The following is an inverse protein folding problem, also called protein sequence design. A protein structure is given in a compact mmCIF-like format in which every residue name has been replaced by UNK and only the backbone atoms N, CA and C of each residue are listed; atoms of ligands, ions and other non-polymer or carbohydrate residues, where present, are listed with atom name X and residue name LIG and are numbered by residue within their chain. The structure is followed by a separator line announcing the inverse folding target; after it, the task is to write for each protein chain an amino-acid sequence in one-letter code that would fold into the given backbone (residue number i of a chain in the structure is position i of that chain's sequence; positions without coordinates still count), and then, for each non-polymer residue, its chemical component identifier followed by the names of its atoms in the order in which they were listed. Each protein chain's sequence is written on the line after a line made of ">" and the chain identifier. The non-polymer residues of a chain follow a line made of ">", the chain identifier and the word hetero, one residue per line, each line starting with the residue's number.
data_IF_880236915296
#
_entry.id   IF_880236915296
#
_cell.length_a   1.000
_cell.length_b   1.000
_cell.length_c   1.000
_cell.angle_alpha   90.00
_cell.angle_beta   90.00
_cell.angle_gamma   90.00
#
_symmetry.space_group_name_H-M   'P 1'
#
loop_
_entity.id
_entity.type
_entity.pdbx_description
1 polymer ?
#
# COMPACT_ATOMS: atom_id res chain seq x y z
N UNK A 1 6.60 7.07 5.57
CA UNK A 1 5.55 8.82 5.80
C UNK A 1 4.61 8.87 6.40
N UNK A 2 3.24 7.93 5.24
CA UNK A 2 1.99 8.00 6.04
C UNK A 2 1.49 6.96 7.50
N UNK A 3 2.50 6.13 7.19
CA UNK A 3 3.10 4.91 8.68
C UNK A 3 3.23 5.78 9.90
N UNK A 4 4.13 6.61 9.80
CA UNK A 4 4.52 7.54 10.73
C UNK A 4 3.48 8.59 11.20
N UNK A 5 2.69 9.09 10.20
CA UNK A 5 2.14 9.84 10.17
C UNK A 5 0.45 9.52 11.08
N UNK A 6 0.59 8.48 10.89
CA UNK A 6 -0.49 7.07 11.63
C UNK A 6 -0.63 6.70 12.75
N UNK A 7 1.23 6.64 13.13
CA UNK A 7 1.68 6.48 14.25
C UNK A 7 1.23 7.63 14.88
N UNK A 8 1.42 8.58 14.96
CA UNK A 8 1.62 10.13 15.70
C UNK A 8 0.10 10.67 15.39
N UNK A 9 -1.14 10.22 14.70
CA UNK A 9 -2.74 10.68 14.80
C UNK A 9 -2.98 9.68 16.14
N UNK A 10 -2.54 8.55 16.04
CA UNK A 10 -2.82 7.29 16.80
C UNK A 10 -2.63 7.93 19.08
N UNK A 11 -1.09 8.31 18.80
CA UNK A 11 -0.59 8.75 20.14
C UNK A 11 -1.01 10.05 20.45
N UNK A 12 -1.43 10.72 19.44
CA UNK A 12 -2.09 12.23 19.69
C UNK A 12 -3.44 12.41 20.33
N UNK A 13 -4.33 11.40 19.61
CA UNK A 13 -5.56 11.68 19.29
C UNK A 13 -6.09 10.04 20.34
N UNK A 14 -5.67 9.26 20.53
CA UNK A 14 -5.73 8.01 21.22
C UNK A 14 -6.35 6.83 20.07
N UNK A 15 -6.51 5.61 20.62
CA UNK A 15 -6.95 4.79 19.86
C UNK A 15 -8.54 4.60 19.39
N UNK A 16 -9.27 4.75 20.20
CA UNK A 16 -10.71 5.22 19.69
C UNK A 16 -11.17 6.28 18.94
N UNK A 17 -10.57 7.57 19.19
CA UNK A 17 -10.67 8.48 18.09
C UNK A 17 -10.12 8.52 16.62
N UNK A 18 -8.64 8.02 16.41
CA UNK A 18 -8.14 7.50 16.10
C UNK A 18 -8.83 6.83 15.42
N UNK A 19 -8.89 5.60 15.53
CA UNK A 19 -9.99 4.56 15.02
C UNK A 19 -11.42 5.32 14.31
N UNK A 20 -11.73 6.24 14.96
CA UNK A 20 -13.53 6.53 14.24
C UNK A 20 -12.73 7.45 12.89
N UNK A 21 -11.99 8.41 13.01
CA UNK A 21 -11.43 9.52 11.69
C UNK A 21 -10.83 7.91 10.59
N UNK A 22 -10.17 7.12 11.25
CA UNK A 22 -9.85 6.12 10.16
C UNK A 22 -10.69 4.81 9.98
N UNK A 23 -11.61 5.14 8.86
CA UNK A 23 -12.64 3.99 8.14
C UNK A 23 -11.97 3.24 7.58
N UNK A 24 -10.64 2.80 7.87
CA UNK A 24 -10.07 1.58 6.96
C UNK A 24 -9.84 0.85 7.67
N UNK A 25 -10.51 -0.20 7.20
CA UNK A 25 -10.08 -1.94 8.12
C UNK A 25 -8.72 -2.81 7.75
N UNK A 26 -7.63 -2.61 8.39
CA UNK A 26 -6.57 -2.81 8.03
C UNK A 26 -6.74 -4.31 7.42
N UNK A 27 -6.96 -5.61 7.79
CA UNK A 27 -7.04 -6.64 7.01
C UNK A 27 -7.13 -6.64 5.57
N UNK A 28 -8.43 -5.64 5.43
CA UNK A 28 -8.70 -5.50 3.96
C UNK A 28 -7.42 -4.82 3.26
N UNK A 29 -6.76 -3.60 3.51
CA UNK A 29 -5.87 -2.80 3.25
C UNK A 29 -4.55 -3.30 2.77
N UNK A 30 -4.41 -4.70 4.28
CA UNK A 30 -3.33 -5.55 3.58
C UNK A 30 -3.45 -6.56 2.45
N UNK A 31 -4.70 -7.18 2.50
CA UNK A 31 -5.03 -8.40 1.35
C UNK A 31 -5.43 -7.48 -0.02
N UNK A 32 -5.57 -6.89 -0.34
CA UNK A 32 -5.81 -5.33 -1.30
C UNK A 32 -4.21 -5.16 -1.62
N UNK A 33 -3.51 -4.63 -0.89
CA UNK A 33 -1.73 -4.52 -1.42
C UNK A 33 -1.14 -6.05 -1.65
N UNK A 34 -1.24 -6.97 -1.19
CA UNK A 34 -1.26 -8.19 -1.09
C UNK A 34 -1.35 -8.84 -2.48
N UNK A 35 -2.86 -8.59 -3.06
CA UNK A 35 -3.40 -9.33 -3.91
C UNK A 35 -2.31 -8.39 -5.43
N UNK A 36 -2.22 -6.71 -5.36
CA UNK A 36 -1.95 -5.74 -6.34
C UNK A 36 -0.64 -6.57 -6.40
N UNK A 37 0.15 -6.81 -5.46
CA UNK A 37 1.39 -6.80 -5.59
C UNK A 37 1.59 -7.88 -6.20
N UNK A 38 1.20 -9.45 -5.70
CA UNK A 38 1.02 -10.88 -6.23
C UNK A 38 0.63 -10.64 -7.75
N UNK A 39 -0.57 -10.10 -8.26
CA UNK A 39 -0.73 -9.56 -9.42
C UNK A 39 0.35 -9.13 -10.33
N UNK A 40 0.97 -7.89 -10.18
CA UNK A 40 1.74 -7.23 -10.78
C UNK A 40 2.86 -8.25 -10.82
N UNK A 41 3.51 -9.04 -9.80
CA UNK A 41 4.54 -9.16 -9.84
C UNK A 41 4.31 -10.84 -11.25
N UNK A 42 3.18 -11.68 -10.94
CA UNK A 42 3.13 -12.62 -12.04
C UNK A 42 3.11 -12.11 -13.30
N UNK A 43 3.09 -10.53 -13.29
CA UNK A 43 2.97 -10.31 -15.18
C UNK A 43 3.88 -10.56 -16.16
N UNK A 44 5.05 -10.97 -15.19
CA UNK A 44 6.25 -11.47 -16.37
C UNK A 44 6.01 -13.05 -16.62
N UNK A 45 5.30 -13.84 -15.95
CA UNK A 45 5.11 -15.44 -16.11
C UNK A 45 4.10 -15.44 -17.15
N UNK A 46 3.16 -14.11 -17.33
CA UNK A 46 1.92 -14.10 -18.44
C UNK A 46 2.69 -13.87 -19.67
N UNK A 47 3.28 -13.09 -19.74
CA UNK A 47 4.30 -12.55 -21.00
C UNK A 47 5.69 -13.87 -21.47
N UNK A 48 5.38 -14.83 -20.82
CA UNK A 48 6.26 -15.90 -20.59
C UNK A 48 7.98 -15.75 -20.06
N UNK A 49 8.42 -14.59 -19.37
CA UNK A 49 9.25 -13.70 -18.67
C UNK A 49 9.24 -14.24 -17.62
N UNK A 50 10.83 -14.52 -16.57
CA UNK A 50 10.58 -15.01 -15.04
C UNK A 50 9.49 -13.88 -14.22
N UNK A 51 9.19 -14.69 -13.49
CA UNK A 51 8.29 -13.93 -12.33
C UNK A 51 9.07 -11.73 -11.64
N UNK A 52 8.76 -11.39 -11.61
CA UNK A 52 9.50 -9.94 -11.42
C UNK A 52 9.40 -9.44 -12.59
N UNK A 53 9.23 -9.77 -13.90
CA UNK A 53 9.95 -9.23 -14.62
C UNK A 53 8.88 -7.83 -15.05
N UNK A 54 9.71 -6.56 -15.16
CA UNK A 54 9.08 -5.29 -15.19
C UNK A 54 9.14 -4.49 -16.85
N UNK A 55 7.85 -4.04 -17.42
CA UNK A 55 7.88 -3.69 -18.34
C UNK A 55 7.84 -2.23 -18.31
N UNK A 56 7.93 -1.41 -19.12
CA UNK A 56 7.79 -0.03 -19.17
C UNK A 56 7.79 0.30 -20.50
N UNK A 57 7.30 1.59 -20.59
CA UNK A 57 6.60 2.43 -21.93
C UNK A 57 6.30 3.69 -21.44
N UNK A 58 6.85 4.28 -22.48
CA UNK A 58 6.10 6.09 -22.57
C UNK A 58 4.72 6.60 -23.22
N UNK A 59 4.22 6.89 -22.39
CA UNK A 59 3.01 7.25 -22.55
C UNK A 59 2.61 8.68 -22.30
N UNK A 60 2.43 9.71 -23.57
CA UNK A 60 2.03 11.19 -23.18
C UNK A 60 0.80 11.59 -22.50
N UNK A 61 0.84 11.86 -21.39
CA UNK A 61 -0.28 11.99 -20.63
C UNK A 61 -0.84 13.79 -20.93
N UNK A 62 -1.72 14.44 -21.27
CA UNK A 62 -2.45 15.58 -21.53
C UNK A 62 -2.09 16.79 -20.44
N UNK A 63 -1.79 16.07 -19.09
CA UNK A 63 -1.56 16.85 -18.34
C UNK A 63 0.24 17.44 -17.95
N UNK A 64 0.71 16.36 -18.10
CA UNK A 64 2.21 16.10 -17.31
C UNK A 64 3.05 16.04 -18.52
N UNK A 65 2.87 15.77 -20.14
CA UNK A 65 3.83 15.58 -20.98
C UNK A 65 3.75 13.84 -21.13
N UNK A 66 5.07 13.42 -21.75
CA UNK A 66 5.85 12.26 -21.58
C UNK A 66 6.12 11.83 -20.91
N UNK A 67 5.78 10.39 -20.00
CA UNK A 67 6.06 10.18 -18.79
C UNK A 67 6.10 8.24 -18.73
N UNK A 68 7.10 7.78 -18.20
CA UNK A 68 7.37 6.75 -18.63
C UNK A 68 6.50 5.67 -17.36
N UNK A 69 5.89 5.22 -17.76
CA UNK A 69 4.84 4.05 -17.45
C UNK A 69 5.47 2.91 -17.14
N UNK A 70 5.87 2.38 -15.67
CA UNK A 70 6.49 1.01 -15.60
C UNK A 70 5.38 0.32 -14.52
N UNK A 71 5.17 -1.02 -14.94
CA UNK A 71 4.76 -2.15 -14.20
C UNK A 71 5.47 -1.88 -12.73
N UNK A 72 6.75 -1.52 -12.19
CA UNK A 72 7.12 -1.33 -11.15
C UNK A 72 5.72 -0.21 -10.17
N UNK A 73 5.62 0.60 -10.61
CA UNK A 73 4.69 1.72 -9.90
C UNK A 73 3.25 0.84 -9.40
N UNK A 74 2.78 0.36 -10.22
CA UNK A 74 1.64 -0.57 -9.35
C UNK A 74 2.31 -1.58 -8.08
N UNK A 75 3.24 -2.32 -8.40
CA UNK A 75 3.99 -3.38 -7.05
C UNK A 75 4.32 -2.44 -6.39
N UNK A 76 4.79 -1.02 -6.47
CA UNK A 76 5.13 0.03 -5.25
C UNK A 76 3.64 0.21 -4.47
N UNK A 77 2.64 0.22 -5.22
CA UNK A 77 1.33 0.98 -4.71
C UNK A 77 0.83 -0.47 -3.90
N UNK A 78 1.48 -1.71 -4.33
CA UNK A 78 1.12 -2.88 -3.82
C UNK A 78 1.51 -2.79 -2.13
N UNK A 79 2.92 -2.52 -2.00
CA UNK A 79 3.92 -2.96 -0.94
C UNK A 79 3.55 -1.72 -0.03
N UNK A 80 3.43 -0.62 -0.33
CA UNK A 80 2.95 0.35 0.25
C UNK A 80 1.50 0.58 0.91
N UNK A 81 0.30 0.00 0.31
CA UNK A 81 -0.49 -0.71 1.00
C UNK A 81 -0.83 -1.25 1.97
N UNK A 82 0.30 -2.56 2.02
CA UNK A 82 0.88 -3.69 3.14
C UNK A 82 1.46 -2.92 3.85
N UNK A 83 2.19 -2.12 4.33
CA UNK A 83 3.28 -1.35 4.95
C UNK A 83 2.10 -0.66 6.01
N UNK A 84 1.25 0.42 5.52
CA UNK A 84 0.32 1.11 5.95
C UNK A 84 -0.39 0.45 6.99
N UNK A 85 -0.98 -0.79 5.82
CA UNK A 85 -2.08 -1.64 6.79
C UNK A 85 -1.37 -2.24 7.96
N UNK A 86 -0.13 -2.93 7.62
CA UNK A 86 0.66 -3.13 8.74
C UNK A 86 1.04 -2.62 9.71
N UNK A 87 1.19 -1.46 9.49
CA UNK A 87 1.73 -0.57 10.48
C UNK A 87 0.28 -0.43 11.43
N UNK A 88 -1.09 0.30 10.77
CA UNK A 88 -2.53 0.00 11.68
C UNK A 88 -2.46 -0.91 12.30
N UNK A 89 -2.14 -2.55 11.82
CA UNK A 89 -2.24 -3.46 12.83
C UNK A 89 -1.43 -3.43 14.12
N UNK A 90 -0.37 -3.19 14.04
CA UNK A 90 0.68 -3.02 15.30
C UNK A 90 0.25 -2.06 16.27
N UNK A 91 -0.27 -1.02 15.55
CA UNK A 91 -0.34 0.47 16.52
C UNK A 91 -1.53 -0.21 17.32
N UNK A 92 -3.22 -0.59 16.61
CA UNK A 92 -4.28 -1.42 16.95
C UNK A 92 -4.11 -2.47 18.06
N UNK A 93 -3.50 -3.03 17.40
CA UNK A 93 -3.00 -4.70 19.06
C UNK A 93 -2.64 -4.14 19.86
N UNK A 94 -1.47 -3.06 19.86
CA UNK A 94 -1.12 -2.85 20.83
C UNK A 94 -1.84 -1.42 22.14
N UNK A 95 -2.48 -1.10 21.25
CA UNK A 95 -3.34 0.39 22.01
C UNK A 95 -4.35 -0.46 22.57
N UNK A 96 -5.38 -1.75 22.17
CA UNK A 96 -6.17 -2.76 22.60
C UNK A 96 -5.79 -3.39 24.15
N UNK A 97 -4.45 -3.73 23.76
CA UNK A 97 -3.80 -4.64 25.14
C UNK A 97 -3.73 -4.25 26.26
N UNK A 98 -3.46 -2.77 26.43
CA UNK A 98 -3.50 -2.04 27.93
C UNK A 98 -4.44 -1.53 28.08
N UNK A 99 -6.15 -1.38 27.44
CA UNK A 99 -7.33 -1.27 27.93
C UNK A 99 -8.44 -2.78 28.94
#
# INVERSE_FOLDING_TARGET
>A
MTASAIVLMYMFFGAQEAGRVMRLSYPVVISLGLLVAATVGTVGLLGGDAFFTQYFDYVTLPLVGEVELTTALPFDLGVYLVVVGATMAAIVTISEDDA
#
